data_IF_246819941275
#
_entry.id   IF_246819941275
#
_cell.length_a   1.000
_cell.length_b   1.000
_cell.length_c   1.000
_cell.angle_alpha   90.00
_cell.angle_beta   90.00
_cell.angle_gamma   90.00
#
_symmetry.space_group_name_H-M   'P 1'
#
loop_
_entity.id
_entity.type
_entity.pdbx_description
1 polymer ?
#
# COMPACT_ATOMS: atom_id res chain seq x y z
N UNK A 1 -1.46 -5.22 7.23
CA UNK A 1 -2.91 -5.08 6.86
C UNK A 1 -3.49 -6.46 6.68
N UNK A 2 -4.70 -6.06 7.08
CA UNK A 2 -6.04 -7.26 7.41
C UNK A 2 -6.39 -7.63 5.53
N UNK A 3 -6.29 -9.16 5.67
CA UNK A 3 -6.67 -9.95 4.20
C UNK A 3 -8.28 -9.28 3.44
N UNK A 4 -9.09 -8.85 4.53
CA UNK A 4 -10.36 -7.97 4.19
C UNK A 4 -10.21 -6.70 3.12
N UNK A 5 -8.64 -6.37 3.14
CA UNK A 5 -8.78 -4.92 2.85
C UNK A 5 -8.31 -5.15 1.33
N UNK A 6 -9.48 -3.97 0.12
CA UNK A 6 -9.28 -4.36 -0.97
C UNK A 6 -8.52 -3.53 -1.33
N UNK A 7 -7.50 -3.62 -2.68
CA UNK A 7 -6.84 -2.13 -3.26
C UNK A 7 -8.05 -1.03 -3.10
N UNK A 8 -9.07 -0.99 -3.77
CA UNK A 8 -10.26 0.14 -3.87
C UNK A 8 -10.32 0.49 -2.39
N UNK A 9 -10.31 -0.39 -1.31
CA UNK A 9 -10.68 -0.03 0.05
C UNK A 9 -9.46 0.83 0.60
N UNK A 10 -8.29 0.56 0.32
CA UNK A 10 -7.01 0.87 0.65
C UNK A 10 -6.42 2.37 -0.06
N UNK A 11 -6.89 2.08 -1.31
CA UNK A 11 -7.01 3.72 -1.80
C UNK A 11 -7.59 4.50 -1.68
N UNK A 12 -9.13 4.72 -1.30
CA UNK A 12 -10.30 5.13 -0.94
C UNK A 12 -9.60 6.02 0.67
N UNK A 13 -9.08 5.38 1.40
CA UNK A 13 -8.93 5.53 2.92
C UNK A 13 -7.45 6.73 2.70
N UNK A 14 -6.47 6.20 1.70
CA UNK A 14 -5.10 6.99 1.43
C UNK A 14 -5.96 8.23 0.60
N UNK A 15 -7.16 8.20 -0.10
CA UNK A 15 -7.64 9.28 -0.57
C UNK A 15 -7.51 10.12 0.11
N UNK A 16 -8.90 10.29 1.38
CA UNK A 16 -9.15 11.30 2.23
C UNK A 16 -8.32 11.48 2.83
N UNK A 17 -6.98 11.77 2.92
CA UNK A 17 -6.21 13.08 3.83
C UNK A 17 -4.95 13.08 2.52
N UNK A 18 -4.35 12.06 1.97
CA UNK A 18 -3.36 12.28 0.52
C UNK A 18 -3.73 12.30 -1.08
N UNK A 19 -5.17 12.43 -1.34
CA UNK A 19 -5.15 12.17 -2.30
C UNK A 19 -4.09 12.99 -3.66
N UNK A 20 -3.72 12.94 -4.37
CA UNK A 20 -2.84 13.34 -5.35
C UNK A 20 -1.43 13.70 -4.85
N UNK A 21 -1.05 12.97 -3.66
CA UNK A 21 0.38 13.01 -3.33
C UNK A 21 1.11 11.97 -3.90
N UNK A 22 1.14 10.65 -4.43
CA UNK A 22 1.21 9.92 -4.48
C UNK A 22 1.00 9.29 -6.42
N UNK A 23 1.82 8.26 -7.22
CA UNK A 23 1.42 8.33 -8.58
C UNK A 23 1.56 7.05 -9.09
N UNK A 24 1.67 6.18 -7.63
CA UNK A 24 1.78 4.17 -7.73
C UNK A 24 1.09 3.91 -6.63
N UNK A 25 0.48 3.32 -6.53
CA UNK A 25 0.15 2.66 -5.41
C UNK A 25 0.04 0.98 -6.19
N UNK A 26 -0.09 -0.09 -5.31
CA UNK A 26 0.29 -1.37 -5.96
C UNK A 26 0.03 -2.49 -4.44
N UNK A 27 -1.37 -3.17 -4.40
CA UNK A 27 -1.57 -4.11 -3.28
C UNK A 27 -1.19 -5.17 -3.69
N UNK A 28 -0.20 -6.16 -3.48
CA UNK A 28 -0.01 -7.46 -3.92
C UNK A 28 -1.40 -8.33 -3.62
N UNK A 29 -1.76 -9.39 -4.28
CA UNK A 29 -2.69 -10.06 -4.23
C UNK A 29 -1.89 -11.75 -4.28
N UNK A 30 -1.89 -12.24 -3.31
CA UNK A 30 -1.95 -13.78 -3.74
C UNK A 30 -3.04 -14.52 -3.95
N UNK A 31 -3.12 -14.75 -5.19
CA UNK A 31 -4.04 -15.80 -6.14
C UNK A 31 -4.77 -16.98 -5.60
N UNK A 32 -3.70 -17.59 -4.91
CA UNK A 32 -3.75 -19.00 -3.80
C UNK A 32 -5.10 -19.18 -3.03
N UNK A 33 -5.18 -17.70 -2.23
CA UNK A 33 -5.86 -17.44 -1.01
C UNK A 33 -6.70 -16.90 -1.07
N UNK A 34 -6.67 -15.48 -2.46
CA UNK A 34 -7.79 -14.81 -2.98
C UNK A 34 -7.59 -13.30 -1.91
N UNK A 35 -6.33 -13.36 -1.30
CA UNK A 35 -6.14 -12.38 -0.49
C UNK A 35 -5.15 -11.36 -0.28
N UNK A 36 -4.98 -10.03 0.30
CA UNK A 36 -3.89 -9.27 0.25
C UNK A 36 -3.07 -10.16 0.96
N UNK A 37 -1.49 -9.97 0.39
CA UNK A 37 -0.90 -10.60 1.26
C UNK A 37 0.18 -9.74 2.64
N UNK A 38 -0.24 -8.63 2.89
CA UNK A 38 -0.57 -7.65 4.23
C UNK A 38 0.34 -6.55 4.21
N UNK A 39 0.64 -6.47 3.22
CA UNK A 39 1.57 -5.24 2.94
C UNK A 39 1.28 -4.15 1.47
N UNK A 40 1.37 -3.13 1.32
CA UNK A 40 1.28 -2.64 -0.04
C UNK A 40 2.24 -1.33 -0.36
N UNK A 41 2.64 -1.40 -1.17
CA UNK A 41 3.67 -0.38 -2.01
C UNK A 41 3.09 0.95 -2.52
N UNK A 42 3.69 2.54 -2.31
CA UNK A 42 3.12 3.32 -2.41
C UNK A 42 4.28 4.39 -3.15
N UNK A 43 4.52 4.77 -4.53
CA UNK A 43 5.23 5.72 -4.49
C UNK A 43 4.91 7.30 -4.25
N UNK A 44 5.09 8.10 -3.67
CA UNK A 44 5.39 9.14 -3.33
C UNK A 44 5.84 10.20 -3.96
N UNK A 45 5.14 11.56 -4.77
CA UNK A 45 5.32 12.04 -6.12
C UNK A 45 6.28 13.34 -5.09
N UNK A 46 6.65 13.39 -3.97
CA UNK A 46 7.59 14.16 -3.32
C UNK A 46 7.91 13.33 -1.90
N UNK A 47 9.39 13.56 -1.24
CA UNK A 47 9.60 12.80 -0.34
C UNK A 47 8.88 13.50 1.05
N UNK A 48 8.38 14.82 0.68
CA UNK A 48 7.68 16.16 1.69
C UNK A 48 6.45 15.08 2.37
N UNK A 49 6.10 14.59 1.38
CA UNK A 49 4.66 14.35 1.81
C UNK A 49 4.73 12.55 2.57
N UNK A 50 6.12 12.08 2.47
CA UNK A 50 5.86 11.09 3.35
C UNK A 50 5.92 10.93 5.34
N UNK A 51 6.12 12.13 5.55
CA UNK A 51 6.01 12.37 7.22
C UNK A 51 4.61 12.74 7.20
N UNK A 52 3.81 13.44 6.98
CA UNK A 52 2.30 13.58 6.90
C UNK A 52 1.36 12.40 6.80
N UNK A 53 2.08 11.44 5.87
CA UNK A 53 1.30 10.42 5.36
C UNK A 53 2.26 8.72 6.60
N UNK A 54 3.04 9.21 7.27
CA UNK A 54 3.48 8.07 8.30
C UNK A 54 2.92 8.87 9.77
N UNK A 55 3.08 10.28 9.90
CA UNK A 55 2.02 10.27 10.94
C UNK A 55 0.58 10.09 11.01
N UNK A 56 0.27 10.22 9.64
CA UNK A 56 -1.68 9.89 9.56
C UNK A 56 -1.40 8.02 9.56
N UNK A 57 -0.60 7.51 9.31
CA UNK A 57 -0.95 5.94 9.32
C UNK A 57 -0.02 4.82 10.08
N UNK A 58 1.32 5.50 10.66
CA UNK A 58 1.92 4.47 11.17
C UNK A 58 1.60 5.01 12.93
N UNK A 59 1.61 3.51 13.16
CA UNK A 59 0.81 2.87 14.65
C UNK A 59 -0.33 3.29 14.87
N UNK A 60 -1.47 3.28 13.62
CA UNK A 60 -2.42 3.50 14.09
C UNK A 60 -3.34 2.04 13.75
N UNK A 61 -4.43 1.46 14.72
CA UNK A 61 -5.61 0.58 13.82
C UNK A 61 -6.00 1.12 12.68
N UNK A 62 -6.08 -0.23 12.09
CA UNK A 62 -7.02 0.14 10.95
C UNK A 62 -8.58 0.18 11.12
N UNK A 63 -9.03 1.31 10.77
CA UNK A 63 -10.89 1.20 11.79
C UNK A 63 -11.68 0.03 11.00
N UNK A 64 -11.52 -0.26 9.81
CA UNK A 64 -11.90 -1.10 9.00
C UNK A 64 -12.27 -2.64 9.59
N UNK A 65 -13.31 -3.70 9.97
CA UNK A 65 -12.94 -4.79 9.97
C UNK A 65 -12.59 -5.51 11.57
N UNK A 66 -13.15 -4.18 12.24
CA UNK A 66 -12.48 -4.47 13.49
C UNK A 66 -10.88 -5.16 13.51
N UNK A 67 -9.77 -5.02 13.11
CA UNK A 67 -9.30 -5.40 12.67
C UNK A 67 -8.11 -5.09 14.09
N UNK A 68 -7.04 -5.73 14.74
CA UNK A 68 -6.51 -5.10 15.94
C UNK A 68 -4.71 -5.45 15.31
N UNK A 69 -5.07 -5.28 13.63
CA UNK A 69 -3.33 -5.50 12.92
C UNK A 69 -3.48 -3.78 13.10
N UNK A 70 -2.18 -3.09 13.38
CA UNK A 70 -1.56 -1.50 13.38
C UNK A 70 -0.80 -1.38 12.20
N UNK A 71 -1.30 -0.42 11.65
CA UNK A 71 -0.51 -0.11 10.28
C UNK A 71 0.76 0.05 10.62
N UNK A 72 1.98 -0.49 10.04
CA UNK A 72 3.60 0.05 9.58
C UNK A 72 3.35 0.51 8.65
N UNK A 73 4.75 1.28 8.86
CA UNK A 73 5.56 1.82 7.39
C UNK A 73 6.97 1.68 7.55
N UNK A 74 7.24 1.24 6.33
CA UNK A 74 8.77 0.80 6.32
C UNK A 74 9.04 1.85 4.72
N UNK A 75 10.45 2.17 4.65
CA UNK A 75 11.17 2.28 3.26
C UNK A 75 10.97 1.03 2.49
N UNK A 76 10.80 1.42 0.85
CA UNK A 76 10.55 0.02 0.51
C UNK A 76 12.15 -0.05 -0.38
N UNK A 77 12.97 -1.66 0.04
CA UNK A 77 14.06 -2.10 -0.79
C UNK A 77 14.01 -1.15 -2.23
N UNK A 78 12.97 -1.46 -3.09
CA UNK A 78 13.00 -0.91 -4.25
C UNK A 78 12.47 0.41 -4.53
N UNK A 79 12.87 1.26 -4.97
CA UNK A 79 12.47 2.74 -4.98
C UNK A 79 12.46 3.45 -6.57
N UNK A 80 11.35 3.76 -6.73
CA UNK A 80 10.79 4.48 -7.91
C UNK A 80 9.80 3.42 -8.62
N UNK A 81 8.60 4.09 -9.04
CA UNK A 81 7.39 3.72 -10.24
C UNK A 81 8.54 2.41 -11.32
N UNK A 82 9.25 3.16 -12.00
CA UNK A 82 9.80 2.16 -13.01
C UNK A 82 10.42 1.16 -12.45
N UNK A 83 11.01 1.33 -12.05
CA UNK A 83 11.29 -0.25 -10.64
C UNK A 83 11.01 -0.75 -10.04
N UNK A 84 9.53 -0.52 -9.36
CA UNK A 84 8.42 -0.98 -8.85
C UNK A 84 7.79 -1.74 -9.78
N UNK A 85 7.31 -1.27 -10.87
CA UNK A 85 6.76 -1.76 -12.29
C UNK A 85 7.67 -2.97 -12.50
N UNK A 86 8.64 -2.84 -12.98
CA UNK A 86 9.64 -3.46 -13.69
C UNK A 86 9.46 -4.68 -12.38
N UNK A 87 9.24 -4.75 -11.71
CA UNK A 87 9.98 -5.65 -10.73
C UNK A 87 8.29 -6.57 -10.28
N UNK A 88 7.03 -6.07 -10.44
CA UNK A 88 5.97 -6.63 -10.60
C UNK A 88 5.36 -7.14 -11.64
N UNK A 89 5.78 -6.63 -12.60
CA UNK A 89 5.24 -7.43 -13.89
C UNK A 89 6.08 -8.52 -14.35
N UNK A 90 7.17 -8.69 -13.81
CA UNK A 90 8.12 -10.14 -14.18
C UNK A 90 7.84 -11.43 -12.74
N UNK A 91 7.20 -10.44 -12.53
CA UNK A 91 6.48 -11.68 -10.94
C UNK A 91 5.09 -12.36 -11.03
N UNK A 92 5.78 -13.64 -11.65
CA UNK A 92 4.30 -14.71 -12.24
C UNK A 92 3.70 -15.10 -10.76
N UNK A 93 3.86 -15.08 -9.75
CA UNK A 93 2.76 -15.14 -8.60
C UNK A 93 2.07 -13.77 -7.91
N UNK A 94 2.20 -12.51 -8.04
CA UNK A 94 2.33 -11.88 -7.53
C UNK A 94 1.62 -10.40 -8.81
N UNK A 95 0.32 -10.19 -9.18
CA UNK A 95 0.26 -9.02 -9.58
C UNK A 95 -0.38 -7.87 -8.82
N UNK A 96 -0.13 -6.42 -9.38
CA UNK A 96 -0.45 -5.06 -8.66
C UNK A 96 -2.15 -5.33 -9.71
N UNK A 97 -3.12 -4.72 -9.12
CA UNK A 97 -4.36 -4.36 -9.06
C UNK A 97 -4.52 -2.89 -8.76
#
# INVERSE_FOLDING_TARGET
MTCRYTSKMLLAAIDEKHKGTYDFFCLPIDFKNKCNVGYAFINMLSASHIIPFYETFNGKKWEKFNSEKVASLAYARIQGKAALVNHFQNSISTRCQ
#
